data_IF_683001688605
#
_entry.id   IF_683001688605
#
_cell.length_a   1.000
_cell.length_b   1.000
_cell.length_c   1.000
_cell.angle_alpha   90.00
_cell.angle_beta   90.00
_cell.angle_gamma   90.00
#
_symmetry.space_group_name_H-M   'P 1'
#
loop_
_entity.id
_entity.type
_entity.pdbx_description
1 polymer ?
#
# COMPACT_ATOMS: atom_id res chain seq x y z
N UNK A 1 36.59 0.76 -33.19
CA UNK A 1 35.79 1.52 -33.96
C UNK A 1 34.48 1.53 -32.70
N UNK A 2 35.32 2.60 -31.80
CA UNK A 2 33.81 3.45 -30.56
C UNK A 2 33.73 4.31 -31.56
N UNK A 3 31.63 4.15 -31.66
CA UNK A 3 30.86 5.07 -31.88
C UNK A 3 30.46 6.16 -30.77
N UNK A 4 31.23 7.17 -30.76
CA UNK A 4 31.24 8.46 -30.00
C UNK A 4 29.82 8.90 -30.13
N UNK A 5 28.68 8.36 -29.60
CA UNK A 5 27.13 8.85 -29.35
C UNK A 5 26.94 10.65 -28.93
N UNK A 6 27.34 11.71 -29.94
CA UNK A 6 27.14 12.85 -29.49
C UNK A 6 26.16 13.46 -29.01
N UNK A 7 26.05 13.51 -28.02
CA UNK A 7 24.94 14.25 -26.96
C UNK A 7 24.78 15.50 -27.84
N UNK A 8 23.73 15.61 -28.20
CA UNK A 8 22.92 16.85 -28.83
C UNK A 8 22.56 17.65 -27.94
N UNK A 9 23.70 18.58 -27.41
CA UNK A 9 23.24 20.10 -26.10
C UNK A 9 21.61 20.43 -27.17
N UNK A 10 20.88 19.89 -26.31
CA UNK A 10 19.60 20.42 -26.40
C UNK A 10 19.78 21.74 -25.30
N UNK A 11 19.61 23.18 -25.32
CA UNK A 11 19.40 23.61 -24.76
C UNK A 11 17.90 23.75 -24.02
N UNK A 12 17.97 23.84 -23.01
CA UNK A 12 16.60 23.86 -21.63
C UNK A 12 15.51 24.43 -22.74
N UNK A 13 14.77 24.87 -23.43
CA UNK A 13 13.69 25.72 -23.68
C UNK A 13 13.00 26.11 -22.19
N UNK A 14 13.13 27.29 -22.15
CA UNK A 14 12.41 27.45 -21.07
C UNK A 14 10.33 27.26 -20.83
N UNK A 15 10.08 27.22 -20.24
CA UNK A 15 8.52 27.16 -20.19
C UNK A 15 7.86 28.83 -20.60
N UNK A 16 7.34 28.87 -21.08
CA UNK A 16 6.39 30.03 -21.34
C UNK A 16 5.29 30.21 -20.58
N UNK A 17 4.82 30.85 -20.50
CA UNK A 17 3.32 31.42 -19.23
C UNK A 17 2.13 30.66 -19.81
N UNK A 18 2.20 31.06 -21.12
CA UNK A 18 1.12 30.76 -22.32
C UNK A 18 1.08 28.79 -22.21
N UNK A 19 2.43 28.46 -22.43
CA UNK A 19 2.79 26.96 -22.22
C UNK A 19 2.08 26.29 -20.77
N UNK A 20 2.57 26.60 -19.98
CA UNK A 20 1.96 26.86 -18.05
C UNK A 20 0.59 27.08 -18.42
N UNK A 21 -0.06 27.79 -18.81
CA UNK A 21 -1.44 28.19 -18.67
C UNK A 21 -2.11 26.89 -19.81
N UNK A 22 -1.67 26.55 -20.70
CA UNK A 22 -2.42 25.64 -21.38
C UNK A 22 -2.30 24.12 -20.60
N UNK A 23 -1.37 24.02 -20.18
CA UNK A 23 -0.78 22.89 -19.71
C UNK A 23 -1.66 22.67 -18.68
N UNK A 24 -1.58 23.57 -17.69
CA UNK A 24 -2.69 23.58 -16.41
C UNK A 24 -4.14 23.21 -16.55
N UNK A 25 -4.40 23.75 -17.92
CA UNK A 25 -6.03 24.19 -18.12
C UNK A 25 -6.55 22.23 -18.85
N UNK A 26 -5.20 21.57 -19.24
CA UNK A 26 -5.51 19.91 -19.47
C UNK A 26 -5.29 18.85 -17.51
N UNK A 27 -4.37 19.77 -17.29
CA UNK A 27 -4.16 19.12 -15.76
C UNK A 27 -5.56 18.76 -14.93
N UNK A 28 -6.37 20.30 -14.93
CA UNK A 28 -7.78 19.98 -14.26
C UNK A 28 -8.72 19.33 -14.71
N UNK A 29 -8.46 18.19 -15.91
CA UNK A 29 -9.52 17.61 -16.32
C UNK A 29 -8.99 16.58 -15.83
N UNK A 30 -10.35 15.66 -15.82
CA UNK A 30 -9.74 14.10 -15.31
C UNK A 30 -9.02 13.42 -16.60
N UNK A 31 -8.86 13.31 -17.58
CA UNK A 31 -7.71 12.65 -18.28
C UNK A 31 -6.26 13.03 -18.32
N UNK A 32 -5.56 12.50 -18.20
CA UNK A 32 -4.21 12.89 -18.62
C UNK A 32 -3.66 11.79 -19.30
N UNK A 33 -3.80 12.23 -20.86
CA UNK A 33 -2.66 11.55 -21.05
C UNK A 33 -1.18 11.93 -22.14
N UNK A 34 -0.14 11.46 -21.23
CA UNK A 34 1.18 11.59 -21.76
C UNK A 34 1.60 12.11 -23.45
N UNK A 35 1.14 11.09 -23.99
CA UNK A 35 1.43 11.25 -25.56
C UNK A 35 0.58 12.48 -25.99
N UNK A 36 -0.90 12.45 -25.81
CA UNK A 36 -1.18 13.85 -26.24
C UNK A 36 -0.79 14.89 -25.81
N UNK A 37 0.04 15.34 -24.95
CA UNK A 37 0.36 16.42 -24.47
C UNK A 37 1.92 16.16 -25.42
N UNK A 38 2.83 15.38 -25.14
CA UNK A 38 3.32 15.80 -26.70
C UNK A 38 3.22 15.81 -28.34
N UNK A 39 2.29 15.76 -28.21
CA UNK A 39 1.39 16.48 -29.61
C UNK A 39 1.09 17.79 -29.61
N UNK A 40 0.46 18.35 -28.29
CA UNK A 40 0.67 20.05 -27.95
C UNK A 40 1.83 20.42 -27.97
N UNK A 41 2.95 19.98 -27.06
CA UNK A 41 3.98 20.58 -27.11
C UNK A 41 5.52 19.93 -28.02
N UNK A 42 5.42 19.84 -29.52
CA UNK A 42 5.91 18.93 -29.89
C UNK A 42 7.50 19.60 -30.13
N UNK A 43 7.95 20.52 -29.31
CA UNK A 43 9.28 21.07 -29.15
C UNK A 43 10.35 20.40 -27.87
N UNK A 44 9.10 20.04 -27.09
CA UNK A 44 9.62 19.17 -25.58
C UNK A 44 9.65 17.90 -25.26
N UNK A 45 10.40 17.57 -24.85
CA UNK A 45 10.77 15.74 -24.34
C UNK A 45 9.72 15.36 -23.59
N UNK A 46 9.22 14.22 -23.60
CA UNK A 46 8.28 13.61 -23.06
C UNK A 46 8.51 13.41 -21.46
N UNK A 47 9.99 12.95 -21.03
CA UNK A 47 10.52 13.41 -19.54
C UNK A 47 10.37 14.88 -18.87
N UNK A 48 10.60 16.14 -20.18
CA UNK A 48 10.72 17.42 -19.83
C UNK A 48 9.03 17.87 -19.44
N UNK A 49 7.99 17.70 -20.50
CA UNK A 49 6.74 17.37 -20.38
C UNK A 49 6.04 16.68 -18.85
N UNK A 50 6.36 15.49 -18.49
CA UNK A 50 6.13 14.72 -17.34
C UNK A 50 6.68 15.71 -16.01
N UNK A 51 8.02 16.03 -16.09
CA UNK A 51 8.85 16.65 -15.17
C UNK A 51 7.81 18.10 -14.64
N UNK A 52 7.33 18.75 -15.63
CA UNK A 52 6.77 19.96 -15.53
C UNK A 52 5.52 19.85 -14.80
N UNK A 53 4.47 19.21 -15.53
CA UNK A 53 3.31 19.02 -15.26
C UNK A 53 3.36 18.20 -13.47
N UNK A 54 4.04 17.06 -13.26
CA UNK A 54 4.91 17.04 -11.54
C UNK A 54 5.03 18.53 -10.86
N UNK A 55 5.90 19.35 -11.47
CA UNK A 55 5.95 20.80 -10.78
C UNK A 55 4.82 21.39 -10.89
N UNK A 56 3.72 21.89 -11.28
CA UNK A 56 2.62 22.34 -11.84
C UNK A 56 1.28 21.89 -10.62
N UNK A 57 1.28 20.56 -10.39
CA UNK A 57 0.89 19.47 -9.93
C UNK A 57 0.79 20.39 -8.52
N UNK A 58 2.33 20.21 -7.94
CA UNK A 58 2.56 20.37 -6.39
C UNK A 58 2.29 21.68 -6.45
N UNK A 59 2.68 22.87 -7.70
CA UNK A 59 2.10 24.15 -7.18
C UNK A 59 1.11 24.53 -7.17
N UNK A 60 -0.08 23.89 -7.97
CA UNK A 60 -1.53 24.25 -7.78
C UNK A 60 -2.82 23.21 -6.99
N UNK A 61 -1.93 22.25 -6.14
CA UNK A 61 -2.26 21.16 -5.26
C UNK A 61 -3.47 20.21 -6.21
N UNK A 62 -2.88 19.94 -7.99
CA UNK A 62 -3.58 19.37 -8.48
C UNK A 62 -3.59 18.00 -8.50
N UNK A 63 -2.90 17.25 -7.34
CA UNK A 63 -3.14 16.08 -6.99
C UNK A 63 -4.07 15.12 -6.89
N UNK A 64 -5.61 15.68 -7.64
CA UNK A 64 -6.68 15.38 -6.59
C UNK A 64 -6.26 15.01 -5.15
N UNK A 65 -7.43 14.56 -4.27
CA UNK A 65 -7.14 14.10 -3.10
C UNK A 65 -5.37 13.62 -3.12
N UNK A 66 -4.55 13.37 -2.61
CA UNK A 66 -3.54 12.93 -2.97
C UNK A 66 -4.17 11.53 -2.12
N UNK A 67 -3.28 10.40 -3.34
CA UNK A 67 -3.21 8.89 -2.69
C UNK A 67 -2.90 8.67 -0.98
N UNK A 68 -2.16 9.70 -0.15
CA UNK A 68 -2.24 9.82 0.82
C UNK A 68 -3.54 10.09 1.68
N UNK A 69 -4.46 11.44 1.20
CA UNK A 69 -5.92 12.04 1.74
C UNK A 69 -6.58 11.01 1.95
N UNK A 70 -6.57 10.22 0.60
CA UNK A 70 -7.65 9.38 0.60
C UNK A 70 -7.45 8.17 1.51
N UNK A 71 -6.01 7.40 1.40
CA UNK A 71 -5.62 6.42 2.25
C UNK A 71 -5.51 6.57 3.82
N UNK A 72 -5.70 7.27 4.26
CA UNK A 72 -5.76 8.17 5.43
C UNK A 72 -7.20 7.80 5.87
N UNK A 73 -8.42 8.83 4.98
CA UNK A 73 -9.59 8.91 5.20
C UNK A 73 -10.36 7.73 5.58
N UNK A 74 -9.63 6.78 4.54
CA UNK A 74 -10.30 5.42 4.49
C UNK A 74 -9.65 4.44 5.34
N UNK A 75 -8.34 4.73 6.06
CA UNK A 75 -8.10 4.35 7.28
C UNK A 75 -9.09 5.10 8.80
N UNK A 76 -9.08 5.93 8.37
CA UNK A 76 -10.12 6.20 10.01
C UNK A 76 -11.30 6.08 9.61
N UNK A 77 -12.08 5.89 8.24
CA UNK A 77 -13.51 5.38 8.39
C UNK A 77 -13.35 3.81 9.18
N UNK A 78 -11.96 3.09 8.58
CA UNK A 78 -12.01 1.93 9.14
C UNK A 78 -11.74 1.82 11.03
N UNK A 79 -10.95 2.29 11.34
CA UNK A 79 -10.50 2.60 12.50
C UNK A 79 -11.92 2.85 13.63
N UNK A 80 -12.54 3.98 12.78
CA UNK A 80 -13.77 4.70 13.91
C UNK A 80 -15.16 3.14 13.58
N UNK A 81 -15.35 2.47 12.54
CA UNK A 81 -15.60 0.95 12.71
C UNK A 81 -15.34 -0.03 13.85
N UNK A 82 -14.03 -0.37 13.60
CA UNK A 82 -13.55 -1.49 14.24
C UNK A 82 -13.20 -0.74 15.27
N UNK A 83 -12.46 0.24 15.85
CA UNK A 83 -12.08 0.65 17.32
C UNK A 83 -10.99 -0.78 17.91
N UNK A 84 -10.08 -0.71 16.41
CA UNK A 84 -8.97 -1.74 17.58
C UNK A 84 -8.07 -1.15 18.48
N UNK A 85 -8.05 -2.19 19.32
CA UNK A 85 -6.99 -1.71 20.52
C UNK A 85 -5.70 -1.91 20.61
N UNK A 86 -5.24 -2.87 19.64
CA UNK A 86 -3.70 -2.92 19.27
C UNK A 86 -3.98 -3.06 17.46
N UNK A 87 -2.74 -2.09 17.04
CA UNK A 87 -2.51 -2.34 15.72
C UNK A 87 -0.94 -2.64 14.69
N UNK A 88 -1.23 -3.57 14.52
CA UNK A 88 0.39 -3.88 13.64
C UNK A 88 0.77 -3.15 12.55
N UNK A 89 0.96 -2.07 11.99
CA UNK A 89 1.14 -1.59 10.74
C UNK A 89 2.76 -1.97 10.21
N UNK A 90 2.76 -2.92 9.55
CA UNK A 90 3.97 -3.56 8.53
C UNK A 90 4.67 -2.81 7.88
N UNK A 91 4.49 -1.55 7.29
CA UNK A 91 5.05 -0.82 6.50
C UNK A 91 5.12 0.54 6.50
N UNK A 92 5.78 0.33 7.58
CA UNK A 92 5.14 2.12 8.41
C UNK A 92 5.50 3.15 7.19
N UNK A 93 6.92 2.86 6.85
CA UNK A 93 7.32 4.10 6.34
C UNK A 93 8.19 5.50 7.02
N UNK A 94 7.30 6.50 6.60
CA UNK A 94 7.59 7.77 7.76
C UNK A 94 6.04 8.32 8.54
N UNK A 95 5.48 6.87 8.68
CA UNK A 95 4.56 7.03 10.03
C UNK A 95 3.02 7.53 9.70
N UNK A 96 2.35 7.85 8.53
CA UNK A 96 1.48 8.28 8.01
C UNK A 96 0.54 7.37 8.57
N UNK A 97 0.31 6.05 7.99
CA UNK A 97 -0.73 5.50 8.62
C UNK A 97 -0.63 5.22 9.92
N UNK A 98 0.44 4.94 10.38
CA UNK A 98 0.50 4.88 11.96
C UNK A 98 -0.20 5.74 12.88
N UNK A 99 -0.17 7.17 12.18
CA UNK A 99 -0.24 8.06 13.39
C UNK A 99 -1.72 8.32 12.99
N UNK A 100 -2.41 7.98 12.04
CA UNK A 100 -4.04 7.35 11.56
C UNK A 100 -4.33 6.50 12.66
N UNK A 101 -3.89 5.29 12.78
CA UNK A 101 -3.93 4.49 13.43
C UNK A 101 -3.80 4.93 14.72
N UNK A 102 -2.94 5.06 15.43
CA UNK A 102 -2.78 5.49 16.92
C UNK A 102 -4.22 6.52 17.43
N UNK A 103 -4.36 7.56 16.06
CA UNK A 103 -5.34 8.43 17.02
C UNK A 103 -6.85 7.48 17.42
N UNK A 104 -7.06 6.07 16.80
CA UNK A 104 -8.42 5.10 17.63
C UNK A 104 -7.83 4.25 18.82
N UNK A 105 -6.65 3.55 17.97
CA UNK A 105 -6.20 2.79 18.92
C UNK A 105 -5.10 3.00 20.42
N UNK A 106 -5.31 2.20 21.23
CA UNK A 106 -4.01 2.66 22.20
C UNK A 106 -2.70 2.33 22.19
N UNK A 107 -2.03 1.10 21.17
CA UNK A 107 -1.00 1.01 21.03
C UNK A 107 -0.60 0.85 19.64
N UNK A 108 0.18 0.98 18.81
CA UNK A 108 0.71 0.85 17.68
C UNK A 108 1.81 0.17 17.23
N UNK A 109 2.25 -0.97 17.00
CA UNK A 109 3.21 -2.00 16.59
C UNK A 109 3.59 -1.31 15.10
N UNK A 110 5.02 -0.78 14.98
CA UNK A 110 5.35 -0.13 13.49
C UNK A 110 6.13 -1.05 13.13
N UNK A 111 6.69 -1.36 12.06
CA UNK A 111 8.00 -1.94 11.40
C UNK A 111 8.29 -1.31 10.04
N UNK A 112 9.63 -1.05 9.52
CA UNK A 112 10.14 -0.22 8.45
C UNK A 112 11.76 -0.50 8.49
N UNK A 113 11.90 -1.70 6.97
CA UNK A 113 13.16 -2.11 7.30
C UNK A 113 14.10 -0.92 6.42
N UNK A 114 13.65 -0.16 5.89
CA UNK A 114 14.83 0.94 5.66
C UNK A 114 15.30 2.10 6.82
N UNK A 115 16.21 1.81 7.01
CA UNK A 115 16.93 2.94 8.51
C UNK A 115 16.63 3.92 8.20
N UNK A 116 16.74 4.89 6.77
CA UNK A 116 16.75 6.21 6.54
C UNK A 116 15.38 6.77 7.09
N UNK A 117 14.11 5.94 6.93
CA UNK A 117 12.71 5.70 7.38
C UNK A 117 12.64 6.11 8.89
N UNK A 118 13.67 6.16 9.52
CA UNK A 118 13.38 6.47 10.95
C UNK A 118 13.06 7.81 11.28
N UNK A 119 14.51 8.70 10.61
CA UNK A 119 14.39 10.47 10.90
C UNK A 119 13.03 10.83 10.63
N UNK A 120 12.30 10.22 9.85
CA UNK A 120 11.65 10.65 9.00
C UNK A 120 9.91 10.79 10.01
N UNK A 121 10.34 9.32 10.44
CA UNK A 121 9.03 8.83 11.28
C UNK A 121 9.42 9.45 12.76
N UNK A 122 10.46 9.93 13.33
CA UNK A 122 10.88 10.81 14.49
C UNK A 122 10.02 12.04 14.19
N UNK A 123 10.50 12.54 13.13
CA UNK A 123 9.35 13.85 12.48
C UNK A 123 8.47 14.05 12.47
N UNK A 124 7.57 13.15 11.97
CA UNK A 124 6.50 12.93 12.17
C UNK A 124 5.83 12.43 14.04
N UNK A 125 6.20 11.57 14.16
CA UNK A 125 5.89 11.51 15.49
C UNK A 125 6.19 12.79 16.62
N UNK A 126 7.22 13.84 16.13
CA UNK A 126 7.27 14.89 16.82
C UNK A 126 6.10 15.76 16.84
N UNK A 127 5.80 15.90 15.54
CA UNK A 127 4.91 16.86 14.55
C UNK A 127 3.49 16.26 15.12
N UNK A 128 3.15 14.84 15.23
CA UNK A 128 2.21 14.61 16.44
C UNK A 128 2.12 14.79 17.69
N UNK A 129 3.08 15.45 18.26
CA UNK A 129 3.51 15.77 19.86
C UNK A 129 3.82 14.33 20.79
N UNK A 130 4.06 13.39 19.46
CA UNK A 130 4.60 11.89 20.44
C UNK A 130 6.28 12.41 20.88
N UNK A 131 6.67 11.87 22.21
CA UNK A 131 8.29 11.65 22.38
C UNK A 131 8.57 10.76 22.42
N UNK A 132 9.52 10.73 22.12
CA UNK A 132 10.45 9.21 21.67
C UNK A 132 11.13 9.37 23.83
N UNK A 133 10.82 7.41 24.01
CA UNK A 133 11.47 7.07 24.95
C UNK A 133 12.89 6.61 24.76
N UNK A 134 13.75 6.62 25.63
CA UNK A 134 14.65 5.45 25.55
C UNK A 134 14.23 4.52 26.67
N UNK A 135 14.66 3.28 25.93
CA UNK A 135 14.34 2.20 26.60
C UNK A 135 15.25 1.19 26.69
N UNK A 136 16.71 1.64 26.18
CA UNK A 136 17.90 0.54 25.93
C UNK A 136 17.27 -0.27 24.81
N UNK A 137 16.77 -0.91 24.30
CA UNK A 137 16.17 -1.22 23.10
C UNK A 137 17.23 -1.54 21.54
N UNK A 138 17.55 -2.07 21.22
CA UNK A 138 18.28 -1.35 19.74
C UNK A 138 17.06 -1.40 18.74
N UNK A 139 16.48 -2.82 18.80
CA UNK A 139 15.15 -2.46 17.78
C UNK A 139 13.90 -1.91 17.54
N UNK A 140 13.41 -2.19 18.90
CA UNK A 140 12.39 -1.59 19.43
C UNK A 140 12.53 -0.08 19.87
N UNK A 141 12.22 0.90 19.09
CA UNK A 141 11.88 2.17 19.51
C UNK A 141 10.78 2.76 20.21
N UNK A 142 10.30 3.27 21.21
CA UNK A 142 9.49 3.69 22.14
C UNK A 142 9.13 5.32 21.63
N UNK A 143 7.78 5.44 21.22
CA UNK A 143 7.15 6.85 21.36
C UNK A 143 5.74 6.59 22.30
N UNK A 144 5.68 7.78 23.03
CA UNK A 144 4.17 8.06 23.99
C UNK A 144 3.93 9.12 23.65
N UNK A 145 2.79 9.22 23.90
CA UNK A 145 1.68 10.56 23.96
C UNK A 145 0.61 10.68 24.65
N UNK A 146 0.39 10.75 26.05
CA UNK A 146 -0.68 10.62 27.46
C UNK A 146 -0.58 9.45 27.28
N UNK A 147 -1.55 8.56 27.28
CA UNK A 147 -2.19 6.82 27.23
C UNK A 147 -1.34 5.81 26.32
N UNK A 148 -1.20 6.96 24.88
CA UNK A 148 -0.58 6.23 23.48
C UNK A 148 0.19 5.91 23.11
N UNK A 149 0.80 4.85 23.00
CA UNK A 149 2.11 4.46 22.33
C UNK A 149 2.54 3.61 20.98
N UNK A 150 3.99 4.16 20.38
CA UNK A 150 3.73 3.43 19.08
C UNK A 150 5.21 2.84 19.22
N UNK A 151 5.58 1.63 19.18
CA UNK A 151 6.52 0.62 19.34
C UNK A 151 7.30 0.74 17.68
N UNK A 152 8.03 1.72 17.12
CA UNK A 152 8.74 1.50 16.09
C UNK A 152 9.61 0.64 15.51
N UNK A 153 10.06 -0.84 15.26
CA UNK A 153 10.65 -1.92 15.07
C UNK A 153 11.87 -1.50 13.66
N UNK A 154 12.94 -1.39 13.84
CA UNK A 154 13.84 -1.31 12.53
C UNK A 154 13.89 -2.81 12.05
N UNK A 155 13.32 -3.28 11.12
CA UNK A 155 13.77 -4.50 10.61
C UNK A 155 12.73 -5.16 9.61
N UNK A 156 12.91 -6.12 9.32
CA UNK A 156 11.80 -6.76 8.13
C UNK A 156 10.20 -6.99 8.98
N UNK A 157 9.20 -6.94 8.45
CA UNK A 157 7.84 -7.11 8.93
C UNK A 157 7.41 -8.30 9.62
N UNK A 158 8.20 -9.45 9.22
CA UNK A 158 8.11 -10.88 9.76
C UNK A 158 8.86 -10.89 10.76
N UNK A 159 9.84 -10.22 10.99
CA UNK A 159 11.09 -10.40 12.00
C UNK A 159 10.24 -9.52 13.42
N UNK A 160 9.72 -8.68 12.78
CA UNK A 160 8.97 -7.79 13.83
C UNK A 160 7.63 -8.46 14.67
N UNK A 161 6.62 -9.23 13.39
CA UNK A 161 5.68 -10.23 13.82
C UNK A 161 6.08 -10.84 14.63
N UNK A 162 7.36 -11.47 14.06
CA UNK A 162 7.60 -13.02 14.97
C UNK A 162 7.95 -12.60 16.58
N UNK A 163 8.66 -11.35 16.74
CA UNK A 163 9.03 -10.94 18.10
C UNK A 163 7.88 -10.70 18.87
N UNK A 164 6.43 -9.84 18.35
CA UNK A 164 5.46 -9.85 18.59
C UNK A 164 4.67 -11.40 19.51
N UNK A 165 4.68 -12.16 18.59
CA UNK A 165 4.73 -13.71 18.63
C UNK A 165 5.39 -14.18 20.17
N UNK A 166 6.74 -14.02 20.02
CA UNK A 166 7.17 -14.86 21.34
C UNK A 166 7.09 -13.64 22.46
N UNK A 167 6.89 -12.36 22.68
CA UNK A 167 5.95 -11.86 23.67
C UNK A 167 4.67 -12.28 23.92
N UNK A 168 4.23 -12.49 23.59
CA UNK A 168 2.51 -12.88 23.68
C UNK A 168 1.46 -11.95 23.41
N UNK A 169 2.10 -10.47 23.07
CA UNK A 169 1.24 -9.47 22.10
C UNK A 169 0.42 -9.89 21.29
N UNK A 170 -1.24 -9.14 21.66
CA UNK A 170 -2.04 -9.58 21.00
C UNK A 170 -2.40 -7.95 19.84
N UNK A 171 -2.68 -8.35 18.55
CA UNK A 171 -2.84 -8.10 17.45
C UNK A 171 -3.91 -7.93 16.83
N UNK A 172 -5.13 -6.67 16.89
CA UNK A 172 -6.28 -6.64 16.74
C UNK A 172 -6.30 -6.96 15.44
N UNK A 173 -5.79 -5.71 14.71
CA UNK A 173 -5.49 -5.51 13.74
C UNK A 173 -4.17 -5.22 12.79
N UNK A 174 -3.67 -5.56 11.66
CA UNK A 174 -2.92 -5.57 10.47
C UNK A 174 -3.13 -4.68 9.27
N UNK A 175 -2.64 -4.03 9.11
CA UNK A 175 -2.00 -2.49 8.23
C UNK A 175 -0.94 -3.31 7.30
N UNK A 176 -1.34 -4.20 5.90
CA UNK A 176 -0.46 -3.85 4.86
C UNK A 176 -0.18 -3.13 3.73
N UNK A 177 0.54 -1.86 3.67
CA UNK A 177 0.74 -0.99 2.61
C UNK A 177 1.99 -1.31 2.19
N UNK A 178 2.22 -2.13 1.46
CA UNK A 178 3.40 -2.23 0.79
C UNK A 178 3.58 -1.86 -0.60
N UNK A 179 4.60 -1.06 -0.85
CA UNK A 179 4.90 -0.74 -2.66
C UNK A 179 4.66 -1.86 -3.25
N UNK A 180 4.85 -3.40 -3.08
CA UNK A 180 4.41 -4.64 -3.86
C UNK A 180 3.03 -5.42 -3.59
N UNK A 181 3.40 -6.58 -3.59
CA UNK A 181 3.01 -7.30 -3.32
C UNK A 181 2.43 -7.52 -1.56
N UNK A 182 1.61 -7.89 -1.12
CA UNK A 182 1.37 -8.27 -0.03
C UNK A 182 1.19 -9.95 0.46
N UNK A 183 0.59 -10.85 -0.92
CA UNK A 183 -0.06 -11.89 -0.94
C UNK A 183 1.15 -12.77 -0.18
N UNK A 184 2.86 -12.81 -1.03
CA UNK A 184 3.92 -13.68 -0.10
C UNK A 184 4.24 -13.77 1.71
N UNK A 185 3.79 -12.93 2.60
CA UNK A 185 3.78 -12.30 3.43
C UNK A 185 2.28 -12.75 4.22
N UNK A 186 1.43 -12.77 4.14
CA UNK A 186 -0.45 -12.71 4.28
C UNK A 186 -0.04 -13.85 4.97
N UNK A 187 0.12 -15.15 4.96
CA UNK A 187 -0.03 -16.22 5.62
C UNK A 187 0.85 -16.55 6.81
N UNK A 188 2.22 -15.70 6.82
CA UNK A 188 3.25 -16.06 8.04
C UNK A 188 2.77 -14.88 9.22
N UNK A 189 2.47 -13.20 8.84
CA UNK A 189 1.44 -12.85 9.31
C UNK A 189 -0.24 -12.99 10.10
N UNK A 190 -0.85 -14.13 9.38
CA UNK A 190 -1.93 -14.34 9.65
C UNK A 190 -2.01 -15.41 10.89
N UNK A 191 -0.40 -16.42 10.90
CA UNK A 191 -0.22 -17.31 11.59
C UNK A 191 0.66 -17.16 12.92
N UNK A 192 1.55 -16.20 12.47
CA UNK A 192 2.63 -15.24 13.50
C UNK A 192 0.98 -14.48 14.80
N UNK A 193 0.15 -13.53 13.82
CA UNK A 193 -0.23 -12.64 14.92
C UNK A 193 -1.73 -13.02 15.25
N UNK A 194 -2.36 -13.76 14.36
CA UNK A 194 -3.99 -14.13 14.51
C UNK A 194 -4.68 -12.92 14.65
N UNK A 195 -4.68 -11.64 13.83
CA UNK A 195 -5.43 -10.93 13.52
C UNK A 195 -6.77 -11.01 13.98
N UNK A 196 -7.81 -10.22 13.98
CA UNK A 196 -9.27 -10.40 13.97
C UNK A 196 -9.62 -9.44 12.26
N UNK A 197 -8.47 -8.72 12.26
CA UNK A 197 -9.18 -7.79 10.63
C UNK A 197 -7.48 -7.15 9.83
N UNK A 198 -7.81 -7.23 8.67
CA UNK A 198 -6.59 -6.75 8.25
C UNK A 198 -7.19 -5.93 7.09
N UNK A 199 -6.01 -4.80 6.67
CA UNK A 199 -5.96 -3.51 6.11
C UNK A 199 -4.99 -3.88 5.20
N UNK A 200 -5.18 -4.30 4.30
CA UNK A 200 -4.68 -4.39 2.08
C UNK A 200 -4.33 -3.20 1.42
N UNK A 201 -3.34 -2.35 1.51
CA UNK A 201 -3.05 -1.83 0.06
C UNK A 201 -2.57 -3.27 -1.04
N UNK A 202 -3.14 -2.92 -2.39
CA UNK A 202 -2.39 -3.44 -3.18
C UNK A 202 -1.90 -3.24 -4.49
N UNK A 203 -0.54 -3.30 -4.04
CA UNK A 203 0.39 -2.08 -5.18
C UNK A 203 0.32 -3.21 -6.47
N UNK A 204 -0.26 -4.33 -6.80
CA UNK A 204 0.23 -5.45 -8.05
C UNK A 204 -0.41 -4.65 -9.13
N UNK A 205 -1.47 -3.30 -9.22
CA UNK A 205 -2.23 -2.70 -10.24
C UNK A 205 -0.71 -2.23 -10.90
N UNK A 206 0.42 -1.77 -9.90
CA UNK A 206 0.83 -0.80 -10.73
C UNK A 206 2.15 -1.66 -11.62
N UNK A 207 2.21 -3.34 -11.52
CA UNK A 207 2.29 -4.10 -12.45
C UNK A 207 2.05 -4.45 -13.19
N UNK A 208 0.62 -4.63 -13.26
CA UNK A 208 -0.69 -4.57 -14.90
C UNK A 208 -0.14 -3.67 -15.21
N UNK A 209 -0.13 -2.16 -15.10
CA UNK A 209 -0.15 -0.68 -15.85
C UNK A 209 1.13 -1.14 -16.38
N UNK A 210 2.19 -1.21 -15.92
CA UNK A 210 3.32 -1.53 -17.12
C UNK A 210 3.57 -2.99 -17.37
N UNK A 211 2.65 -3.83 -17.62
CA UNK A 211 2.54 -5.19 -17.90
C UNK A 211 3.87 -5.94 -18.09
N UNK A 212 3.58 -6.08 -16.59
CA UNK A 212 4.91 -6.96 -16.06
C UNK A 212 4.37 -8.62 -15.99
N UNK A 213 4.23 -9.18 -16.99
CA UNK A 213 3.76 -10.36 -16.95
C UNK A 213 4.15 -11.25 -15.94
N UNK A 214 5.66 -11.28 -15.82
CA UNK A 214 6.18 -12.30 -15.26
C UNK A 214 6.03 -11.74 -13.64
N UNK A 215 5.67 -10.68 -13.39
CA UNK A 215 5.44 -10.57 -11.78
C UNK A 215 3.84 -11.43 -11.42
N UNK A 216 3.03 -10.77 -12.58
CA UNK A 216 1.74 -11.15 -12.56
C UNK A 216 1.74 -12.74 -12.15
N UNK A 217 2.27 -13.59 -13.18
CA UNK A 217 2.39 -14.74 -12.77
C UNK A 217 2.64 -15.38 -12.02
N UNK A 218 3.57 -15.04 -11.50
CA UNK A 218 4.18 -15.17 -10.41
C UNK A 218 3.22 -15.30 -9.17
N UNK A 219 2.76 -14.21 -8.90
CA UNK A 219 1.44 -13.53 -7.95
C UNK A 219 0.52 -14.22 -8.32
N UNK A 220 0.27 -14.90 -9.47
CA UNK A 220 -1.57 -15.66 -9.54
C UNK A 220 -1.04 -17.13 -9.57
N UNK A 221 -0.11 -17.52 -9.30
CA UNK A 221 0.24 -19.34 -9.96
C UNK A 221 -0.30 -20.38 -8.87
N UNK A 222 -2.15 -19.89 -8.53
CA UNK A 222 -3.02 -20.49 -8.29
C UNK A 222 -3.67 -20.58 -9.37
N UNK A 223 -3.92 -19.87 -10.27
CA UNK A 223 -4.12 -20.18 -11.61
C UNK A 223 -3.91 -21.37 -12.70
N UNK A 224 -3.98 -21.91 -13.54
CA UNK A 224 -3.30 -23.12 -14.49
C UNK A 224 -2.89 -21.49 -15.32
N UNK A 225 -1.97 -21.59 -15.72
CA UNK A 225 -1.56 -20.76 -16.52
C UNK A 225 -1.17 -21.09 -17.87
N UNK A 226 -1.86 -21.89 -18.13
CA UNK A 226 -1.55 -22.90 -19.84
C UNK A 226 -3.05 -22.28 -20.16
N UNK A 227 -3.90 -22.41 -19.70
CA UNK A 227 -5.32 -21.90 -20.79
C UNK A 227 -5.66 -21.00 -19.89
N UNK A 228 -5.46 -20.23 -19.15
CA UNK A 228 -6.33 -19.09 -18.62
C UNK A 228 -5.40 -17.81 -18.79
N UNK A 229 -5.62 -16.63 -19.39
CA UNK A 229 -4.84 -15.38 -20.06
C UNK A 229 -4.89 -14.75 -18.24
N UNK A 230 -3.84 -13.98 -18.38
CA UNK A 230 -3.89 -13.05 -17.27
C UNK A 230 -5.22 -11.95 -17.21
N UNK A 231 -5.60 -11.56 -16.17
CA UNK A 231 -6.24 -10.54 -16.19
C UNK A 231 -5.76 -8.96 -16.88
N UNK A 232 -6.51 -8.96 -17.60
CA UNK A 232 -6.04 -7.71 -18.74
C UNK A 232 -6.67 -6.26 -18.29
N UNK A 233 -7.84 -6.32 -17.47
CA UNK A 233 -8.54 -5.09 -16.79
C UNK A 233 -8.52 -5.24 -15.63
N UNK A 234 -9.45 -4.03 -15.06
CA UNK A 234 -9.15 -3.33 -13.62
C UNK A 234 -9.73 -4.29 -12.85
N UNK A 235 -11.02 -4.80 -13.40
CA UNK A 235 -12.07 -5.41 -12.92
C UNK A 235 -11.82 -7.21 -12.48
N UNK A 236 -10.95 -7.82 -13.63
CA UNK A 236 -10.58 -8.73 -13.54
C UNK A 236 -9.68 -8.96 -12.29
N UNK A 237 -8.25 -7.98 -12.50
CA UNK A 237 -7.42 -8.07 -11.52
C UNK A 237 -7.74 -7.89 -10.45
N UNK A 238 -9.28 -7.07 -9.37
CA UNK A 238 -9.31 -6.76 -8.66
C UNK A 238 -10.11 -8.09 -7.99
N UNK A 239 -11.09 -8.96 -8.67
CA UNK A 239 -11.54 -10.09 -8.40
C UNK A 239 -10.29 -11.06 -8.20
N UNK A 240 -9.50 -10.95 -9.01
CA UNK A 240 -8.26 -12.42 -8.76
C UNK A 240 -7.53 -11.87 -7.93
N UNK A 241 -7.20 -10.62 -7.27
CA UNK A 241 -6.34 -9.95 -6.16
C UNK A 241 -7.37 -10.52 -4.85
N UNK A 242 -8.95 -10.70 -4.72
CA UNK A 242 -9.70 -10.92 -3.52
C UNK A 242 -9.82 -12.81 -3.68
N UNK A 243 -9.39 -13.20 -4.69
CA UNK A 243 -9.38 -14.49 -4.58
C UNK A 243 -7.97 -14.94 -4.16
N UNK A 244 -7.06 -14.30 -4.28
CA UNK A 244 -5.54 -14.58 -4.26
C UNK A 244 -5.20 -14.10 -2.41
N UNK A 245 -5.96 -12.93 -1.96
CA UNK A 245 -5.67 -13.06 -0.43
C UNK A 245 -6.30 -14.33 0.14
N UNK A 246 -7.71 -14.57 -0.24
CA UNK A 246 -8.47 -15.83 0.15
C UNK A 246 -7.61 -16.89 0.15
N UNK A 247 -6.51 -17.30 -0.65
CA UNK A 247 -6.27 -18.96 -0.76
C UNK A 247 -4.95 -18.65 -0.15
N UNK A 248 -4.31 -17.28 -0.03
CA UNK A 248 -3.04 -16.65 0.94
C UNK A 248 -3.44 -17.18 2.17
N UNK A 249 -4.92 -16.74 2.69
CA UNK A 249 -5.22 -17.10 3.97
C UNK A 249 -5.80 -18.58 4.50
N UNK A 250 -6.60 -19.56 2.97
CA UNK A 250 -5.87 -20.77 3.06
C UNK A 250 -5.08 -21.65 3.36
N UNK A 251 -3.55 -21.26 2.92
CA UNK A 251 -2.36 -21.83 2.59
C UNK A 251 -2.43 -21.53 4.74
N UNK A 252 -2.01 -20.45 5.18
CA UNK A 252 -2.03 -20.28 6.60
C UNK A 252 -2.67 -20.91 7.42
N UNK A 253 -3.45 -21.98 6.83
CA UNK A 253 -4.46 -22.77 8.11
C UNK A 253 -3.89 -23.89 7.86
N UNK A 254 -3.64 -24.29 6.23
CA UNK A 254 -2.47 -25.70 6.36
C UNK A 254 -1.37 -25.73 6.70
N UNK A 255 -0.77 -24.38 6.84
CA UNK A 255 0.43 -24.33 8.00
C UNK A 255 0.46 -25.17 9.29
N UNK A 256 -0.42 -24.64 9.64
CA UNK A 256 -1.12 -24.74 11.51
C UNK A 256 -2.32 -25.21 11.94
N UNK A 257 -3.00 -25.80 10.75
CA UNK A 257 -4.73 -26.08 11.52
C UNK A 257 -5.50 -25.10 11.62
N UNK A 258 -5.05 -23.77 11.94
CA UNK A 258 -5.83 -22.76 12.45
C UNK A 258 -6.26 -22.23 11.10
N UNK A 259 -7.93 -21.97 11.09
CA UNK A 259 -8.21 -21.85 10.02
C UNK A 259 -8.93 -20.01 9.96
N UNK A 260 -8.43 -19.48 8.85
CA UNK A 260 -8.59 -18.23 8.64
C UNK A 260 -9.31 -17.92 7.44
N UNK A 261 -10.63 -17.42 7.37
CA UNK A 261 -11.57 -16.86 6.50
C UNK A 261 -11.78 -15.23 6.51
N UNK A 262 -11.25 -15.00 5.34
CA UNK A 262 -10.83 -13.80 4.78
C UNK A 262 -12.45 -12.97 4.35
N UNK A 263 -13.45 -12.41 5.05
CA UNK A 263 -14.81 -11.18 4.43
C UNK A 263 -14.04 -9.99 4.12
N UNK A 264 -14.14 -9.53 2.62
CA UNK A 264 -14.19 -8.41 2.40
C UNK A 264 -15.35 -7.66 3.04
N UNK A 265 -15.16 -6.53 3.32
CA UNK A 265 -15.98 -5.41 4.41
C UNK A 265 -15.96 -4.76 3.54
N UNK A 266 -15.04 -3.59 3.08
CA UNK A 266 -15.03 -2.03 2.67
C UNK A 266 -13.27 -2.33 1.45
N UNK A 267 -13.73 -1.51 0.89
CA UNK A 267 -12.42 -1.04 -0.04
C UNK A 267 -12.80 0.35 -0.70
N UNK A 268 -11.88 1.11 -1.22
CA UNK A 268 -11.49 2.20 -1.66
C UNK A 268 -10.16 2.19 -2.50
N UNK A 269 -10.54 3.19 -4.27
CA UNK A 269 -9.51 3.31 -4.76
C UNK A 269 -8.73 4.71 -4.81
N UNK A 270 -7.55 4.58 -4.35
CA UNK A 270 -6.74 5.76 -4.01
C UNK A 270 -6.12 6.05 -5.29
N UNK A 271 -6.69 7.39 -5.76
CA UNK A 271 -5.90 8.03 -7.08
C UNK A 271 -6.69 7.38 -8.60
N UNK A 272 -8.36 6.89 -8.29
CA UNK A 272 -8.87 6.69 -9.54
C UNK A 272 -8.62 5.36 -9.79
N UNK A 273 -10.11 4.71 -10.21
CA UNK A 273 -9.96 3.59 -10.78
C UNK A 273 -8.83 2.66 -12.02
N UNK A 274 -8.50 3.60 -12.40
CA UNK A 274 -7.69 3.41 -13.69
C UNK A 274 -5.92 3.75 -13.13
N UNK A 275 -5.56 4.26 -12.09
CA UNK A 275 -4.33 4.93 -12.12
C UNK A 275 -3.67 4.84 -10.93
N UNK A 276 -5.11 4.29 -10.11
CA UNK A 276 -5.01 4.05 -8.52
C UNK A 276 -4.42 2.92 -8.17
N UNK A 277 -4.32 2.19 -6.35
CA UNK A 277 -4.34 1.86 -5.87
C UNK A 277 -5.52 1.01 -5.51
N UNK A 278 -5.65 -0.15 -4.92
CA UNK A 278 -7.21 -0.45 -4.20
C UNK A 278 -6.48 -0.92 -3.01
N UNK A 279 -7.08 -0.33 -1.73
CA UNK A 279 -7.28 -0.56 -0.47
C UNK A 279 -8.13 -0.84 -0.02
N UNK A 280 -8.03 -2.08 0.81
CA UNK A 280 -8.99 -3.58 1.20
C UNK A 280 -9.09 -3.58 2.64
N UNK A 281 -10.34 -3.65 3.45
CA UNK A 281 -10.56 -3.57 4.27
C UNK A 281 -11.31 -5.61 4.85
N UNK A 282 -10.57 -6.25 5.49
CA UNK A 282 -11.21 -7.93 5.49
C UNK A 282 -11.15 -8.14 7.26
N UNK A 283 -12.04 -8.31 7.05
CA UNK A 283 -12.67 -9.36 8.78
C UNK A 283 -12.35 -10.80 8.43
N UNK A 284 -11.23 -10.68 9.54
CA UNK A 284 -10.60 -12.44 9.74
C UNK A 284 -11.57 -13.35 10.90
N UNK A 285 -11.88 -14.13 10.14
CA UNK A 285 -13.03 -15.28 11.81
C UNK A 285 -12.61 -16.44 11.11
N UNK A 286 -13.09 -17.45 12.14
CA UNK A 286 -13.01 -18.62 12.22
C UNK A 286 -13.98 -19.63 11.61
N UNK A 287 -13.81 -20.48 10.30
CA UNK A 287 -14.93 -20.61 9.58
C UNK A 287 -16.02 -21.29 10.75
N UNK A 288 -17.17 -21.14 10.35
CA UNK A 288 -18.22 -21.73 11.38
C UNK A 288 -18.10 -23.18 10.27
N UNK A 289 -18.44 -24.34 11.36
CA UNK A 289 -18.20 -25.58 11.21
C UNK A 289 -19.39 -25.74 10.25
N UNK A 290 -19.86 -25.42 9.00
CA UNK A 290 -21.28 -25.26 8.45
C UNK A 290 -20.53 -25.21 6.83
N UNK A 291 -20.55 -26.31 6.34
CA UNK A 291 -20.09 -26.85 5.00
C UNK A 291 -19.83 -26.09 3.75
N UNK A 292 -21.13 -24.81 3.88
CA UNK A 292 -21.00 -23.43 3.23
C UNK A 292 -20.22 -23.23 2.13
N UNK A 293 -19.02 -23.21 3.32
CA UNK A 293 -17.67 -21.71 2.83
C UNK A 293 -16.87 -22.48 1.46
N UNK A 294 -16.74 -24.16 1.31
CA UNK A 294 -16.13 -24.49 -0.07
C UNK A 294 -17.07 -24.58 -1.50
N UNK A 295 -18.33 -23.91 -1.34
CA UNK A 295 -19.06 -24.06 -2.62
C UNK A 295 -18.72 -22.66 -2.84
N UNK A 296 -18.77 -21.52 -2.44
CA UNK A 296 -18.17 -20.37 -2.93
C UNK A 296 -16.98 -20.18 -3.88
N UNK A 297 -16.28 -20.74 -3.05
CA UNK A 297 -14.87 -20.59 -3.70
C UNK A 297 -14.73 -21.83 -5.37
N UNK A 298 -15.82 -22.81 -5.69
CA UNK A 298 -15.76 -23.68 -6.84
C UNK A 298 -16.98 -22.87 -7.75
N UNK A 299 -17.90 -21.88 -7.73
CA UNK A 299 -18.62 -21.19 -8.40
C UNK A 299 -18.47 -19.70 -8.56
N UNK A 300 -17.41 -19.36 -7.75
CA UNK A 300 -16.37 -18.06 -8.48
C UNK A 300 -15.40 -18.09 -9.09
#
# INVERSE_FOLDING_TARGET
>A
MALERRKANTIPVSWSQEDEKLLLSYLKKESFDAKFLKELFPNRTLPGIRSKVRKLRIKHDLFGESYRGQKEDFTSKVAQKIKPKSVFDAYAGAGHQTFKWIAIADIVYASEKMKSKLKQFEKTAKTNGFTKVDTGDCLWKLFKKENKQILFFIGDAVDAAADLKVNNLHIDLVDLDTCGSTLPILPTLLVLLKPKHIVITHGEFHSMRFKREDVLRRLFMHRDIGENPLPMNVDEMSKELDKAVKIAALRAHNETSDSFWLSLEDETWLGGRFHGMLRRYYKVSKPSATSDCINELSNS
#
